data_IF_881724514403
#
_entry.id   IF_881724514403
#
_cell.length_a   1.000
_cell.length_b   1.000
_cell.length_c   1.000
_cell.angle_alpha   90.00
_cell.angle_beta   90.00
_cell.angle_gamma   90.00
#
_symmetry.space_group_name_H-M   'P 1'
#
loop_
_entity.id
_entity.type
_entity.pdbx_description
1 polymer ?
#
# COMPACT_ATOMS: atom_id res chain seq x y z
N UNK A 1 -20.01 -52.11 -5.22
CA UNK A 1 -19.48 -52.77 -4.12
C UNK A 1 -18.77 -51.64 -2.94
N UNK A 2 -19.85 -51.97 -2.18
CA UNK A 2 -19.34 -52.39 -0.90
C UNK A 2 -19.40 -51.02 0.29
N UNK A 3 -20.68 -50.57 1.01
CA UNK A 3 -20.55 -49.30 1.94
C UNK A 3 -18.98 -49.60 3.08
N UNK A 4 -18.88 -48.69 3.69
CA UNK A 4 -18.46 -48.85 5.42
C UNK A 4 -19.15 -47.61 5.74
N UNK A 5 -19.86 -47.54 6.75
CA UNK A 5 -20.16 -47.27 8.06
C UNK A 5 -19.66 -47.57 8.98
N UNK A 6 -19.25 -46.99 9.97
CA UNK A 6 -19.05 -46.84 11.48
C UNK A 6 -18.87 -45.57 12.10
N UNK A 7 -20.11 -44.77 12.95
CA UNK A 7 -20.17 -45.45 14.36
C UNK A 7 -19.39 -44.66 15.18
N UNK A 8 -20.00 -43.86 15.85
CA UNK A 8 -20.98 -43.54 17.20
C UNK A 8 -19.10 -43.94 18.43
N UNK A 9 -19.03 -43.03 19.36
CA UNK A 9 -20.09 -42.48 20.49
C UNK A 9 -18.81 -41.80 21.34
N UNK A 10 -19.16 -41.78 23.11
CA UNK A 10 -20.30 -40.59 23.50
C UNK A 10 -19.35 -39.60 24.89
N UNK A 11 -20.02 -38.93 25.23
CA UNK A 11 -20.26 -38.29 26.80
C UNK A 11 -18.79 -38.67 27.41
N UNK A 12 -18.78 -37.41 28.24
CA UNK A 12 -19.49 -36.82 29.69
C UNK A 12 -19.30 -35.68 29.99
N UNK A 13 -20.89 -35.80 30.80
CA UNK A 13 -21.19 -34.39 31.78
C UNK A 13 -20.63 -34.49 32.94
N UNK A 14 -19.92 -33.47 33.19
CA UNK A 14 -18.98 -33.04 34.63
C UNK A 14 -19.23 -31.06 34.95
N UNK A 15 -20.68 -31.26 35.66
CA UNK A 15 -20.55 -30.70 37.02
C UNK A 15 -20.76 -31.16 38.13
N UNK A 16 -20.54 -30.59 39.79
CA UNK A 16 -20.51 -29.18 39.94
C UNK A 16 -19.69 -28.88 41.01
N UNK A 17 -19.14 -27.93 41.49
CA UNK A 17 -18.57 -27.46 43.00
C UNK A 17 -17.86 -26.20 42.79
N UNK A 18 -19.38 -25.11 43.60
CA UNK A 18 -19.12 -23.65 44.36
C UNK A 18 -18.27 -24.15 45.67
N UNK A 19 -17.29 -23.62 45.83
CA UNK A 19 -17.02 -23.03 47.67
C UNK A 19 -16.29 -22.19 47.50
N UNK A 20 -16.94 -21.07 48.15
CA UNK A 20 -16.57 -19.57 48.46
C UNK A 20 -15.09 -18.97 49.35
N UNK A 21 -14.20 -18.38 49.06
CA UNK A 21 -13.38 -17.74 49.73
C UNK A 21 -13.00 -16.29 49.66
N UNK A 22 -13.53 -15.42 50.21
CA UNK A 22 -13.24 -14.24 50.81
C UNK A 22 -11.72 -13.68 50.82
N UNK A 23 -10.88 -12.96 50.10
CA UNK A 23 -9.88 -12.83 49.72
C UNK A 23 -9.33 -11.94 48.65
N UNK A 24 -9.22 -10.67 49.18
CA UNK A 24 -8.33 -9.82 48.74
C UNK A 24 -8.40 -8.90 47.40
N UNK A 25 -9.04 -8.30 46.86
CA UNK A 25 -8.46 -7.08 45.93
C UNK A 25 -7.24 -6.35 45.75
N UNK A 26 -6.69 -7.56 44.97
CA UNK A 26 -5.56 -6.87 44.49
C UNK A 26 -5.23 -6.54 42.62
N UNK A 27 -6.29 -5.38 42.44
CA UNK A 27 -6.25 -5.13 41.21
C UNK A 27 -4.63 -4.52 40.50
N UNK A 28 -3.94 -5.42 40.55
CA UNK A 28 -2.54 -5.57 39.87
C UNK A 28 -3.02 -5.08 38.17
N UNK A 29 -3.28 -3.58 38.12
CA UNK A 29 -3.42 -3.05 37.07
C UNK A 29 -1.67 -3.19 36.45
N UNK A 30 -1.70 -4.53 35.77
CA UNK A 30 -0.91 -4.32 34.66
C UNK A 30 -1.44 -3.44 33.56
N UNK A 31 -0.72 -1.99 33.75
CA UNK A 31 -0.57 -1.14 32.22
C UNK A 31 0.45 -1.67 31.68
N UNK A 32 0.25 -2.65 30.79
CA UNK A 32 1.44 -2.46 29.68
C UNK A 32 1.10 -1.64 28.96
N UNK A 33 2.13 -0.89 29.48
CA UNK A 33 2.25 0.39 28.72
C UNK A 33 2.80 -0.06 27.18
N UNK A 34 1.40 -0.86 26.19
CA UNK A 34 1.62 -0.43 25.22
C UNK A 34 1.62 1.02 24.72
N UNK A 35 2.71 1.60 24.46
CA UNK A 35 3.68 2.56 24.16
C UNK A 35 3.09 2.72 22.90
N UNK A 36 2.44 2.67 22.14
CA UNK A 36 1.20 3.28 21.12
C UNK A 36 2.50 4.13 20.19
N UNK A 37 3.33 3.59 19.49
CA UNK A 37 4.04 4.25 18.68
C UNK A 37 3.64 5.39 17.74
N UNK A 38 4.27 6.82 18.49
CA UNK A 38 3.86 8.17 17.59
C UNK A 38 3.80 7.79 16.15
N UNK A 39 3.48 8.70 15.07
CA UNK A 39 2.70 8.80 13.52
C UNK A 39 3.90 8.37 12.87
N UNK A 40 5.08 9.35 13.29
CA UNK A 40 6.32 9.37 12.95
C UNK A 40 7.15 8.28 13.48
N UNK A 41 7.14 7.80 14.72
CA UNK A 41 7.98 6.66 14.70
C UNK A 41 7.26 5.34 13.96
N UNK A 42 5.90 5.38 13.46
CA UNK A 42 5.57 4.37 12.55
C UNK A 42 6.70 4.73 11.43
N UNK A 43 6.17 5.74 10.38
CA UNK A 43 6.45 6.18 9.79
C UNK A 43 8.23 5.71 9.12
N UNK A 44 8.88 6.35 10.00
CA UNK A 44 10.23 5.61 10.01
C UNK A 44 10.45 4.57 10.12
N UNK A 45 9.69 3.72 10.62
CA UNK A 45 9.88 2.38 10.52
C UNK A 45 9.55 1.74 8.98
N UNK A 46 8.29 2.23 8.91
CA UNK A 46 8.26 2.13 7.45
C UNK A 46 8.99 2.31 6.44
N UNK A 47 9.29 3.19 6.88
CA UNK A 47 10.57 3.89 5.53
C UNK A 47 11.38 2.78 5.39
N UNK A 48 12.15 2.36 6.09
CA UNK A 48 12.66 1.30 6.87
C UNK A 48 12.77 -0.47 6.15
N UNK A 49 11.59 -0.22 6.04
CA UNK A 49 10.66 -1.66 5.53
C UNK A 49 11.21 -1.49 3.99
N UNK A 50 10.49 -0.02 3.62
CA UNK A 50 10.55 -0.23 1.99
C UNK A 50 12.11 0.03 1.64
N UNK A 51 13.02 0.09 1.88
CA UNK A 51 14.67 0.46 1.78
C UNK A 51 15.00 -1.37 1.72
N UNK A 52 13.82 -2.19 2.36
CA UNK A 52 14.05 -3.65 2.48
C UNK A 52 13.35 -3.91 1.33
N UNK A 53 12.51 -3.78 0.75
CA UNK A 53 11.51 -3.92 -0.45
C UNK A 53 10.80 -4.75 0.30
N UNK A 54 10.15 -4.86 1.91
CA UNK A 54 9.57 -5.37 2.12
C UNK A 54 7.86 -4.22 2.68
N UNK A 55 7.47 -4.41 1.61
CA UNK A 55 6.37 -3.48 0.44
C UNK A 55 5.21 -3.97 1.63
N UNK A 56 4.85 -4.91 2.52
CA UNK A 56 3.62 -5.52 3.27
C UNK A 56 3.85 -5.03 4.36
N UNK A 57 4.98 -4.78 5.18
CA UNK A 57 5.19 -4.61 5.93
C UNK A 57 5.11 -3.15 6.45
N UNK A 58 5.74 -2.40 5.37
CA UNK A 58 6.18 -1.01 5.27
C UNK A 58 4.79 -0.28 5.29
N UNK A 59 3.54 -0.98 4.02
CA UNK A 59 2.13 -0.62 4.09
C UNK A 59 1.63 -0.67 5.14
N UNK A 60 1.73 -1.79 5.86
CA UNK A 60 0.49 -2.14 8.28
C UNK A 60 1.75 -0.59 8.20
N UNK A 61 2.86 -0.46 8.35
CA UNK A 61 2.99 1.12 9.31
C UNK A 61 2.72 2.21 9.15
N UNK A 62 2.57 2.85 7.10
CA UNK A 62 2.28 3.57 6.87
C UNK A 62 0.59 3.77 7.21
N UNK A 63 -0.25 3.15 6.98
CA UNK A 63 -1.57 2.83 7.78
C UNK A 63 -1.53 3.25 9.07
N UNK A 64 -0.81 2.37 9.79
CA UNK A 64 -0.98 3.06 10.99
C UNK A 64 -1.06 4.15 11.68
N UNK A 65 0.11 5.19 10.43
CA UNK A 65 0.76 6.40 10.82
C UNK A 65 -0.24 7.36 10.21
N UNK A 66 -0.99 6.61 9.07
CA UNK A 66 -2.12 7.60 8.46
C UNK A 66 -3.22 7.82 9.43
N UNK A 67 -3.43 6.85 10.48
CA UNK A 67 -4.40 7.09 11.23
C UNK A 67 -4.39 7.74 12.66
N UNK A 68 -3.38 8.45 12.78
CA UNK A 68 -3.13 9.53 13.46
C UNK A 68 -2.50 10.44 13.13
N UNK A 69 -2.32 10.66 12.19
CA UNK A 69 -1.66 12.12 11.12
C UNK A 69 -3.42 12.77 10.89
N UNK A 70 -3.38 13.99 10.90
CA UNK A 70 -4.10 14.90 10.32
C UNK A 70 -4.10 14.94 9.02
N UNK A 71 -5.19 15.13 8.15
CA UNK A 71 -5.12 14.84 6.83
C UNK A 71 -5.10 16.59 5.97
N UNK A 72 -4.71 17.18 7.02
CA UNK A 72 -4.33 18.69 6.35
C UNK A 72 -2.81 19.52 6.64
N UNK A 73 -2.27 18.18 7.25
CA UNK A 73 -0.43 18.14 7.87
C UNK A 73 0.26 17.86 6.85
N UNK A 74 1.55 18.53 6.79
CA UNK A 74 2.20 18.03 5.35
C UNK A 74 2.86 16.81 6.11
N UNK A 75 2.79 15.96 6.53
CA UNK A 75 3.19 14.83 7.59
C UNK A 75 2.00 13.93 6.72
N UNK A 76 1.16 14.36 6.92
CA UNK A 76 -0.35 13.58 5.50
C UNK A 76 0.03 13.00 4.77
N UNK A 77 0.60 13.88 3.42
CA UNK A 77 0.87 13.79 2.22
C UNK A 77 2.62 12.64 2.17
N UNK A 78 2.80 13.32 3.36
CA UNK A 78 4.17 12.54 3.09
C UNK A 78 4.13 11.20 3.15
N UNK A 79 3.35 10.55 4.21
CA UNK A 79 2.90 9.37 4.61
C UNK A 79 1.81 8.76 3.49
N UNK A 80 0.73 9.43 2.90
CA UNK A 80 0.49 8.96 1.72
C UNK A 80 1.50 8.75 0.49
N UNK A 81 2.19 9.45 0.14
CA UNK A 81 3.36 9.33 -0.99
C UNK A 81 4.02 7.80 -0.62
N UNK A 82 4.69 7.62 0.65
CA UNK A 82 4.68 6.11 1.25
C UNK A 82 4.15 4.88 1.33
N UNK A 83 3.10 5.54 1.72
CA UNK A 83 2.07 4.61 1.00
C UNK A 83 1.69 4.01 -0.23
N UNK A 84 1.34 4.73 -1.38
CA UNK A 84 1.63 4.41 -2.65
C UNK A 84 2.87 4.04 -3.13
N UNK A 85 4.04 4.33 -2.67
CA UNK A 85 5.09 3.71 -2.89
C UNK A 85 5.09 1.89 -2.82
N UNK A 86 4.84 1.45 -1.09
CA UNK A 86 4.58 0.35 -0.70
C UNK A 86 3.54 -0.32 -1.55
N UNK A 87 2.64 0.09 -2.23
CA UNK A 87 1.43 -0.13 -2.89
C UNK A 87 2.32 -0.44 -4.72
N UNK A 88 3.05 0.38 -4.88
CA UNK A 88 4.16 -0.33 -6.55
C UNK A 88 4.33 -1.88 -6.19
N UNK A 89 4.66 -1.92 -5.03
CA UNK A 89 5.26 -3.33 -4.83
C UNK A 89 4.21 -4.37 -4.50
N UNK A 90 3.06 -4.54 -4.69
CA UNK A 90 2.01 -5.42 -3.94
C UNK A 90 1.08 -5.17 -5.06
N UNK A 91 0.73 -3.80 -5.05
CA UNK A 91 -0.98 -4.07 -6.60
C UNK A 91 -0.60 -2.57 -7.04
N UNK A 92 0.02 -2.50 -8.47
CA UNK A 92 -0.05 -1.57 -8.77
C UNK A 92 -1.29 -0.71 -8.85
N UNK A 93 -2.60 -1.08 -9.09
CA UNK A 93 -4.08 -0.94 -9.31
C UNK A 93 -4.32 0.19 -8.80
N UNK A 94 -4.12 -0.44 -7.31
CA UNK A 94 -4.36 0.06 -5.92
C UNK A 94 -3.31 1.40 -5.91
N UNK A 95 -1.78 1.25 -6.17
CA UNK A 95 -1.38 2.79 -6.36
C UNK A 95 -1.64 3.10 -7.14
N UNK A 96 -1.78 2.84 -8.16
CA UNK A 96 -2.61 4.18 -8.83
C UNK A 96 -3.47 5.17 -8.60
N UNK A 97 -4.42 4.03 -8.27
CA UNK A 97 -5.81 4.64 -7.61
C UNK A 97 -5.31 5.33 -6.46
N UNK A 98 -4.38 5.41 -5.54
CA UNK A 98 -4.37 5.92 -4.61
C UNK A 98 -3.64 7.43 -5.23
N UNK A 99 -2.90 6.99 -5.78
CA UNK A 99 -2.00 8.27 -6.65
C UNK A 99 -2.81 9.13 -6.98
N UNK A 100 -4.12 8.84 -7.91
CA UNK A 100 -4.82 9.79 -8.65
C UNK A 100 -6.02 10.32 -8.01
N UNK A 101 -5.95 9.49 -6.33
CA UNK A 101 -6.94 10.30 -5.39
C UNK A 101 -6.55 11.43 -4.81
N UNK A 102 -4.97 11.19 -3.96
CA UNK A 102 -4.07 12.38 -3.78
C UNK A 102 -3.81 13.12 -4.20
N UNK A 103 -3.43 12.99 -5.66
CA UNK A 103 -3.42 13.94 -6.81
C UNK A 103 -4.79 15.29 -7.33
N UNK A 104 -6.07 14.39 -6.79
CA UNK A 104 -7.09 15.12 -7.31
C UNK A 104 -7.42 15.87 -5.71
N UNK A 105 -6.94 15.51 -4.57
CA UNK A 105 -6.92 16.22 -3.65
C UNK A 105 -6.52 17.22 -2.99
N UNK A 106 -5.13 17.17 -3.44
CA UNK A 106 -4.39 17.86 -2.97
C UNK A 106 -3.17 18.35 -4.02
N UNK A 107 -4.03 18.98 -5.09
CA UNK A 107 -3.69 19.31 -6.18
C UNK A 107 -2.24 20.09 -6.21
N UNK A 108 -1.97 21.42 -5.03
CA UNK A 108 -0.60 21.95 -5.17
C UNK A 108 0.60 21.35 -4.77
N UNK A 109 -0.09 20.18 -3.68
CA UNK A 109 0.86 19.17 -3.40
C UNK A 109 1.76 18.29 -3.87
N UNK A 110 0.65 17.95 -5.16
CA UNK A 110 1.43 16.62 -5.78
C UNK A 110 2.31 17.55 -7.00
N UNK A 111 3.35 16.84 -7.16
CA UNK A 111 4.16 18.03 -8.57
C UNK A 111 4.75 16.87 -9.82
N UNK A 112 4.94 17.36 -10.65
CA UNK A 112 5.09 16.39 -12.16
C UNK A 112 6.28 15.48 -11.76
N UNK A 113 7.16 16.06 -10.89
CA UNK A 113 8.23 14.89 -10.11
C UNK A 113 7.52 13.91 -9.45
N UNK A 114 6.36 14.04 -8.94
CA UNK A 114 5.91 12.59 -7.91
C UNK A 114 5.00 11.76 -8.84
N UNK A 115 5.02 12.12 -10.20
CA UNK A 115 3.91 11.64 -11.22
C UNK A 115 4.75 10.26 -11.83
N UNK A 116 6.43 11.18 -12.07
CA UNK A 116 7.58 10.67 -12.85
C UNK A 116 7.88 9.49 -11.56
N UNK A 117 8.33 10.00 -10.28
CA UNK A 117 8.48 9.02 -9.32
C UNK A 117 8.00 7.51 -9.32
N UNK A 118 6.37 7.65 -8.98
CA UNK A 118 5.28 6.68 -8.46
C UNK A 118 5.44 6.13 -10.00
N UNK A 119 5.23 6.52 -11.22
CA UNK A 119 4.93 6.06 -12.52
C UNK A 119 6.57 4.61 -12.98
N UNK A 120 7.63 5.85 -13.01
CA UNK A 120 8.58 4.67 -12.71
C UNK A 120 8.68 3.63 -12.01
N UNK A 121 8.65 3.59 -10.60
CA UNK A 121 8.19 2.32 -9.60
C UNK A 121 7.17 1.59 -10.31
N UNK A 122 6.14 1.67 -10.66
CA UNK A 122 5.71 1.30 -11.32
C UNK A 122 5.70 0.01 -12.79
N UNK A 123 6.41 1.18 -13.22
CA UNK A 123 7.53 0.38 -14.41
C UNK A 123 8.55 -0.47 -14.26
N UNK A 124 8.96 -0.13 -13.27
CA UNK A 124 10.03 -1.64 -12.44
C UNK A 124 9.57 -2.42 -11.89
N UNK A 125 8.13 -2.47 -11.56
CA UNK A 125 7.19 -3.92 -11.70
C UNK A 125 6.65 -4.48 -12.18
N UNK A 126 6.74 -4.10 -13.57
CA UNK A 126 6.15 -4.26 -14.87
C UNK A 126 4.76 -4.33 -14.80
N UNK A 127 4.18 -2.83 -13.84
CA UNK A 127 2.70 -2.61 -14.25
C UNK A 127 2.09 -1.61 -14.62
N UNK A 128 2.84 -2.06 -16.34
CA UNK A 128 2.63 -0.80 -17.43
C UNK A 128 1.11 -0.17 -17.15
N UNK A 129 0.32 -0.73 -17.52
CA UNK A 129 -1.28 -0.41 -17.48
C UNK A 129 -1.33 0.77 -16.21
N UNK A 130 -1.27 0.36 -15.36
CA UNK A 130 -0.74 1.63 -14.51
C UNK A 130 0.41 2.58 -14.26
N UNK A 131 1.53 2.70 -14.83
CA UNK A 131 2.04 3.29 -15.20
C UNK A 131 2.14 4.15 -16.28
N UNK A 132 0.91 3.85 -17.33
CA UNK A 132 0.76 4.32 -18.52
C UNK A 132 -0.71 5.43 -17.98
N UNK A 133 -1.19 4.87 -16.90
CA UNK A 133 -2.58 5.54 -16.52
C UNK A 133 -1.95 6.70 -15.59
N UNK A 134 -0.83 7.06 -14.66
CA UNK A 134 -0.20 7.98 -14.61
C UNK A 134 0.43 8.59 -15.60
N UNK A 135 1.01 8.61 -16.50
CA UNK A 135 1.72 9.27 -17.71
C UNK A 135 0.62 9.84 -17.97
N UNK A 136 -0.30 9.57 -18.76
CA UNK A 136 -1.59 10.28 -19.54
C UNK A 136 -2.45 11.05 -18.32
N UNK A 137 -2.34 11.48 -17.17
CA UNK A 137 -2.78 12.16 -16.35
C UNK A 137 -1.74 12.98 -16.19
N UNK A 138 -0.49 12.69 -16.06
CA UNK A 138 0.37 13.60 -16.00
C UNK A 138 1.08 14.12 -16.91
N UNK A 139 0.53 13.85 -18.21
CA UNK A 139 0.82 14.65 -19.70
C UNK A 139 -0.52 15.45 -19.85
N UNK A 140 -1.79 15.52 -19.41
CA UNK A 140 -2.92 16.56 -19.46
C UNK A 140 -2.71 17.39 -18.17
N UNK A 141 -1.71 17.65 -16.91
CA UNK A 141 -1.60 18.21 -16.05
C UNK A 141 -0.39 19.08 -16.19
N UNK A 142 0.58 18.65 -16.78
CA UNK A 142 1.94 19.00 -17.01
C UNK A 142 2.59 18.89 -17.95
N UNK A 143 1.75 19.72 -19.20
CA UNK A 143 1.74 19.32 -20.80
C UNK A 143 3.08 19.41 -21.12
N UNK A 144 3.89 20.50 -20.69
CA UNK A 144 5.20 21.18 -21.15
C UNK A 144 6.48 20.73 -20.19
N UNK A 145 6.04 19.13 -18.79
CA UNK A 145 7.24 19.07 -18.39
C UNK A 145 8.15 17.89 -18.79
N UNK A 146 9.17 17.89 -19.57
CA UNK A 146 9.86 16.61 -20.24
C UNK A 146 10.37 16.25 -19.48
N UNK A 147 10.08 16.00 -18.12
CA UNK A 147 10.37 14.77 -17.49
C UNK A 147 9.31 13.50 -17.71
N UNK A 148 8.16 14.10 -17.70
CA UNK A 148 6.89 13.67 -17.51
C UNK A 148 6.93 13.11 -19.26
N UNK A 149 7.19 14.11 -20.35
CA UNK A 149 6.89 13.52 -21.74
C UNK A 149 8.09 12.26 -21.51
N UNK A 150 9.12 12.33 -21.11
CA UNK A 150 10.53 11.20 -21.19
C UNK A 150 9.76 10.16 -20.44
N UNK A 151 8.89 9.99 -19.70
CA UNK A 151 8.27 9.06 -18.72
C UNK A 151 8.10 7.88 -19.66
N UNK A 152 7.35 8.69 -20.63
CA UNK A 152 6.78 7.66 -21.97
C UNK A 152 7.48 6.79 -22.70
N UNK A 153 8.71 7.34 -23.08
CA UNK A 153 9.93 6.72 -23.65
C UNK A 153 10.76 5.51 -22.85
N UNK A 154 10.37 5.55 -21.61
CA UNK A 154 11.13 4.54 -20.94
C UNK A 154 10.01 3.56 -20.55
N UNK A 155 8.60 4.02 -20.23
CA UNK A 155 7.81 2.54 -19.94
C UNK A 155 7.58 1.88 -21.36
N UNK A 156 7.99 2.74 -22.56
CA UNK A 156 8.06 2.01 -23.91
C UNK A 156 9.68 1.14 -23.32
N UNK A 157 10.72 1.81 -23.60
CA UNK A 157 11.65 0.45 -23.30
C UNK A 157 11.69 -0.97 -22.72
N UNK A 158 10.82 -0.35 -21.27
CA UNK A 158 10.48 -1.27 -20.24
C UNK A 158 9.55 -2.51 -21.01
N UNK A 159 8.52 -1.92 -21.53
CA UNK A 159 7.54 -2.71 -22.02
C UNK A 159 8.30 -3.84 -23.21
N UNK A 160 8.99 -3.09 -24.36
CA UNK A 160 9.33 -3.59 -25.50
C UNK A 160 10.23 -4.74 -24.63
N UNK A 161 11.34 -4.46 -24.03
CA UNK A 161 11.58 -5.48 -22.79
C UNK A 161 11.10 -6.97 -22.48
N UNK A 162 9.71 -6.41 -22.08
CA UNK A 162 9.20 -7.61 -21.71
C UNK A 162 8.15 -7.99 -22.12
N UNK A 163 8.25 -7.44 -23.46
CA UNK A 163 7.02 -8.03 -24.94
C UNK A 163 5.67 -8.21 -24.68
N UNK A 164 5.61 -6.65 -23.46
CA UNK A 164 3.96 -6.44 -23.29
C UNK A 164 3.77 -5.53 -24.60
N UNK A 165 2.99 -6.58 -25.51
CA UNK A 165 2.17 -5.34 -26.82
C UNK A 165 0.66 -4.42 -26.13
N UNK A 166 0.55 -5.30 -25.11
CA UNK A 166 -0.82 -4.36 -24.77
C UNK A 166 -0.61 -2.59 -24.14
N UNK A 167 0.48 -3.19 -23.09
CA UNK A 167 1.26 -2.14 -23.03
C UNK A 167 1.71 -0.81 -24.04
N UNK A 168 2.63 -1.49 -25.19
CA UNK A 168 3.04 -0.65 -26.47
C UNK A 168 1.95 0.22 -27.16
N UNK A 169 0.73 -1.18 -27.43
CA UNK A 169 -0.42 -0.53 -28.01
C UNK A 169 -0.80 1.14 -27.28
N UNK A 170 -1.41 0.85 -25.89
CA UNK A 170 -1.44 2.01 -25.09
C UNK A 170 -0.61 2.83 -25.14
N UNK A 171 0.61 3.07 -24.98
CA UNK A 171 1.51 4.05 -25.63
C UNK A 171 1.69 4.48 -26.89
N UNK A 172 1.18 3.78 -28.14
CA UNK A 172 1.04 4.49 -29.70
C UNK A 172 0.16 5.34 -29.06
N UNK A 173 -1.47 4.99 -28.58
CA UNK A 173 -2.51 6.00 -28.40
C UNK A 173 -1.87 7.18 -28.16
N UNK A 174 -0.90 7.11 -26.99
CA UNK A 174 -0.14 8.47 -26.73
C UNK A 174 0.73 9.30 -27.34
N UNK A 175 1.04 8.63 -28.37
CA UNK A 175 2.31 8.64 -29.34
C UNK A 175 3.92 8.89 -29.17
N UNK A 176 3.77 7.61 -28.70
CA UNK A 176 5.34 6.77 -28.18
C UNK A 176 5.82 6.34 -29.27
N UNK A 177 5.06 5.61 -30.37
CA UNK A 177 5.23 4.82 -30.87
C UNK A 177 5.12 5.32 -32.47
#
# INVERSE_FOLDING_TARGET
MKARIRSFSPSSAGAPSTFGALGALALVLTLSACGSKSAKELADAGYQDLGRSDYQAALTKFQEALKQTDAGSPDYISFKFAEIEAWTGIDGEKAKAEFLDLAAKHRDAVTAKDYVKVANKLTGAKSFTSAIALLDDGLKRYPDDANVKQLGHLIKAEAEKAGDKNALSSLAGLGYL
#
